data_IF_572827063717
#
_entry.id   IF_572827063717
#
_cell.length_a   1.000
_cell.length_b   1.000
_cell.length_c   1.000
_cell.angle_alpha   90.00
_cell.angle_beta   90.00
_cell.angle_gamma   90.00
#
_symmetry.space_group_name_H-M   'P 1'
#
loop_
_entity.id
_entity.type
_entity.pdbx_description
1 polymer ?
#
# COMPACT_ATOMS: atom_id res chain seq x y z
N UNK A 1 -34.86 16.66 -20.84
CA UNK A 1 -33.66 16.51 -21.44
C UNK A 1 -33.32 15.01 -22.12
N UNK A 2 -33.20 13.88 -20.90
CA UNK A 2 -32.32 12.54 -20.97
C UNK A 2 -33.97 11.65 -21.50
N UNK A 3 -35.40 11.90 -21.29
CA UNK A 3 -36.67 11.33 -21.67
C UNK A 3 -36.80 11.55 -23.12
N UNK A 4 -35.82 12.48 -23.63
CA UNK A 4 -36.23 13.40 -25.39
C UNK A 4 -34.63 12.80 -25.68
N UNK A 5 -33.73 12.16 -25.70
CA UNK A 5 -33.04 11.95 -26.27
C UNK A 5 -31.96 12.62 -26.82
N UNK A 6 -31.78 13.81 -25.94
CA UNK A 6 -31.30 15.12 -26.24
C UNK A 6 -29.78 15.33 -25.18
N UNK A 7 -28.58 14.55 -26.00
CA UNK A 7 -27.44 14.60 -24.85
C UNK A 7 -26.22 15.27 -25.01
N UNK A 8 -25.90 15.98 -24.29
CA UNK A 8 -24.44 17.12 -25.02
C UNK A 8 -23.59 16.48 -25.48
N UNK A 9 -22.48 16.81 -25.95
CA UNK A 9 -21.43 16.56 -26.53
C UNK A 9 -20.51 15.91 -25.68
N UNK A 10 -19.33 15.69 -25.79
CA UNK A 10 -18.50 14.96 -24.95
C UNK A 10 -17.60 16.43 -24.40
N UNK A 11 -17.66 17.15 -24.76
CA UNK A 11 -17.14 18.49 -24.68
C UNK A 11 -17.89 19.57 -23.54
N UNK A 12 -19.20 19.19 -23.95
CA UNK A 12 -20.00 19.95 -22.68
C UNK A 12 -20.12 19.20 -21.49
N UNK A 13 -20.31 17.57 -21.57
CA UNK A 13 -19.88 16.63 -20.72
C UNK A 13 -18.33 17.20 -19.36
N UNK A 14 -17.03 17.15 -20.41
CA UNK A 14 -15.80 17.43 -19.70
C UNK A 14 -16.19 18.87 -19.23
N UNK A 15 -16.90 20.00 -19.79
CA UNK A 15 -17.07 21.45 -19.36
C UNK A 15 -17.51 21.63 -18.35
N UNK A 16 -18.50 20.57 -18.32
CA UNK A 16 -19.61 20.80 -17.10
C UNK A 16 -18.65 19.97 -15.57
N UNK A 17 -18.38 18.95 -16.04
CA UNK A 17 -17.32 18.80 -14.81
C UNK A 17 -16.32 19.35 -14.33
N UNK A 18 -15.62 20.11 -15.60
CA UNK A 18 -14.64 21.45 -14.83
C UNK A 18 -15.15 21.82 -14.19
N UNK A 19 -16.41 23.08 -14.54
CA UNK A 19 -17.10 23.66 -13.67
C UNK A 19 -17.77 23.56 -12.57
N UNK A 20 -17.89 21.83 -12.17
CA UNK A 20 -18.16 21.75 -10.96
C UNK A 20 -17.09 21.52 -10.28
N UNK A 21 -15.69 20.80 -11.00
CA UNK A 21 -14.30 20.87 -10.27
C UNK A 21 -13.94 22.05 -9.64
N UNK A 22 -14.02 22.91 -10.63
CA UNK A 22 -13.63 24.67 -10.16
C UNK A 22 -14.44 24.91 -9.15
N UNK A 23 -15.70 24.91 -9.06
CA UNK A 23 -17.04 25.68 -8.30
C UNK A 23 -16.60 25.18 -7.02
N UNK A 24 -15.84 24.01 -6.79
CA UNK A 24 -15.58 24.07 -4.87
C UNK A 24 -16.85 23.11 -4.26
N UNK A 25 -17.71 22.66 -4.41
CA UNK A 25 -18.64 21.89 -4.36
C UNK A 25 -18.71 20.24 -3.61
N UNK A 26 -18.25 19.68 -4.14
CA UNK A 26 -18.23 18.44 -3.99
C UNK A 26 -16.89 18.13 -3.06
N UNK A 27 -17.64 17.49 -1.75
CA UNK A 27 -16.70 16.37 -1.62
C UNK A 27 -15.81 14.87 -2.22
N UNK A 28 -17.32 14.40 -3.00
CA UNK A 28 -16.99 13.12 -3.86
C UNK A 28 -16.59 13.53 -5.52
N UNK A 29 -15.84 14.74 -5.80
CA UNK A 29 -15.15 14.61 -6.95
C UNK A 29 -13.67 14.56 -6.64
N UNK A 30 -13.05 13.02 -7.50
CA UNK A 30 -12.00 13.24 -7.84
C UNK A 30 -11.48 14.36 -8.73
N UNK A 31 -10.53 15.10 -7.98
CA UNK A 31 -9.81 15.98 -8.78
C UNK A 31 -8.72 15.74 -9.46
N UNK A 32 -7.64 14.38 -9.18
CA UNK A 32 -6.91 13.83 -10.00
C UNK A 32 -7.97 13.41 -11.18
N UNK A 33 -8.53 13.19 -11.35
CA UNK A 33 -9.76 12.47 -12.30
C UNK A 33 -9.79 13.33 -13.67
N UNK A 34 -9.10 12.44 -14.78
CA UNK A 34 -8.81 13.32 -16.19
C UNK A 34 -7.84 14.50 -15.81
N UNK A 35 -7.20 15.08 -14.93
CA UNK A 35 -6.03 16.07 -15.04
C UNK A 35 -4.76 15.73 -15.21
N UNK A 36 -4.37 14.81 -14.78
CA UNK A 36 -3.59 13.79 -15.19
C UNK A 36 -2.98 12.78 -16.35
N UNK A 37 -1.89 12.76 -17.32
CA UNK A 37 -1.35 12.35 -18.12
C UNK A 37 -1.34 11.24 -18.14
N UNK A 38 -2.07 9.85 -17.46
CA UNK A 38 -2.47 8.66 -16.96
C UNK A 38 -3.69 8.36 -18.27
N UNK A 39 -3.42 6.67 -18.38
CA UNK A 39 -4.63 6.47 -18.85
C UNK A 39 -5.34 5.82 -17.71
N UNK A 40 -7.27 6.01 -17.52
CA UNK A 40 -7.55 6.07 -16.29
C UNK A 40 -7.99 4.30 -16.47
N UNK A 41 -7.20 3.76 -15.12
CA UNK A 41 -7.68 2.88 -14.45
C UNK A 41 -8.30 2.98 -13.40
N UNK A 42 -8.93 2.31 -13.30
CA UNK A 42 -10.50 2.25 -11.78
C UNK A 42 -9.59 1.94 -10.65
N UNK A 43 -8.94 0.94 -10.85
CA UNK A 43 -8.36 0.27 -9.52
C UNK A 43 -7.44 1.24 -8.94
N UNK A 44 -6.86 2.13 -9.53
CA UNK A 44 -5.75 3.28 -9.33
C UNK A 44 -6.46 4.00 -8.43
N UNK A 45 -7.68 4.55 -8.87
CA UNK A 45 -8.28 5.53 -7.38
C UNK A 45 -9.27 4.96 -6.28
N UNK A 46 -8.64 3.40 -6.34
CA UNK A 46 -9.32 3.02 -4.73
C UNK A 46 -8.40 3.51 -4.00
N UNK A 47 -7.20 3.99 -4.00
CA UNK A 47 -6.38 3.91 -3.24
C UNK A 47 -6.07 5.90 -2.20
N UNK A 48 -6.58 6.30 -3.67
CA UNK A 48 -6.73 7.74 -3.66
C UNK A 48 -8.10 8.02 -2.66
N UNK A 49 -9.27 7.45 -3.12
CA UNK A 49 -10.37 7.25 -2.50
C UNK A 49 -10.20 6.44 -1.00
N UNK A 50 -9.67 6.10 -0.58
CA UNK A 50 -9.41 5.68 0.74
C UNK A 50 -8.93 6.30 1.10
N UNK A 51 -8.04 6.88 0.88
CA UNK A 51 -6.99 7.96 1.69
C UNK A 51 -7.72 8.91 2.24
N UNK A 52 -8.31 9.85 1.49
CA UNK A 52 -9.62 10.73 1.84
C UNK A 52 -10.64 10.27 2.62
N UNK A 53 -11.23 9.39 2.29
CA UNK A 53 -12.12 8.77 3.33
C UNK A 53 -11.19 8.71 4.31
N UNK A 54 -9.99 8.23 4.60
CA UNK A 54 -9.56 7.62 5.88
C UNK A 54 -8.95 9.30 6.63
N UNK A 55 -9.81 8.71 8.19
CA UNK A 55 -9.82 9.70 9.81
C UNK A 55 -8.28 9.62 9.57
N UNK A 56 -7.11 9.08 9.14
CA UNK A 56 -5.92 8.82 9.87
C UNK A 56 -5.16 9.11 8.21
N UNK A 57 -3.76 10.07 8.78
CA UNK A 57 -3.52 10.97 7.77
C UNK A 57 -2.10 10.28 6.62
N UNK A 58 -2.63 9.12 6.57
CA UNK A 58 -1.67 8.05 6.12
C UNK A 58 -2.21 6.49 5.41
N UNK A 59 -1.26 6.13 4.62
CA UNK A 59 -2.20 4.81 3.75
C UNK A 59 -1.11 4.09 3.21
N UNK A 60 -0.93 2.63 3.65
CA UNK A 60 -0.10 1.85 2.80
C UNK A 60 -0.95 1.02 1.63
N UNK A 61 0.01 1.08 0.72
CA UNK A 61 -0.40 0.90 -0.49
C UNK A 61 0.16 -0.64 -1.04
N UNK A 62 -0.38 -1.42 -0.46
CA UNK A 62 0.20 -3.20 -0.26
C UNK A 62 0.27 -3.75 -2.05
N UNK A 63 -0.13 -2.40 -3.16
CA UNK A 63 -0.32 -3.34 -4.42
C UNK A 63 0.40 -4.05 -5.02
N UNK A 64 0.16 -5.18 -5.97
CA UNK A 64 1.51 -6.18 -6.49
C UNK A 64 2.39 -5.59 -7.74
N UNK A 65 3.50 -5.96 -7.78
CA UNK A 65 4.42 -4.97 -8.90
C UNK A 65 3.86 -5.06 -9.92
N UNK A 66 3.88 -3.72 -10.45
CA UNK A 66 3.24 -3.33 -11.59
C UNK A 66 2.11 -2.98 -12.39
N UNK A 67 1.20 -3.02 -10.50
CA UNK A 67 -0.31 -2.39 -10.85
C UNK A 67 -0.26 -0.74 -10.92
N UNK A 68 1.13 -0.22 -10.57
CA UNK A 68 1.51 1.25 -11.07
C UNK A 68 1.30 2.27 -9.86
N UNK A 69 2.02 1.48 -8.35
CA UNK A 69 1.93 2.56 -6.94
C UNK A 69 2.05 3.90 -7.34
N UNK A 70 3.52 4.13 -7.94
CA UNK A 70 4.17 5.44 -8.58
C UNK A 70 2.97 6.33 -9.08
N UNK A 71 1.82 5.94 -9.82
CA UNK A 71 0.79 6.96 -10.03
C UNK A 71 -0.18 6.86 -9.33
N UNK A 72 -0.23 6.04 -8.27
CA UNK A 72 -1.40 5.89 -6.97
C UNK A 72 -1.11 7.25 -6.04
N UNK A 73 0.43 7.10 -5.82
CA UNK A 73 1.08 8.22 -5.36
C UNK A 73 1.10 10.08 -5.84
N UNK A 74 1.15 9.89 -6.85
CA UNK A 74 1.12 10.73 -7.73
C UNK A 74 -0.32 11.69 -8.06
N UNK A 75 -1.68 10.87 -8.04
CA UNK A 75 -2.89 10.96 -7.86
C UNK A 75 -3.05 11.72 -6.30
N UNK A 76 -2.64 10.60 -5.34
CA UNK A 76 -2.80 11.17 -4.09
C UNK A 76 -2.42 12.16 -3.71
N UNK A 77 -0.57 12.89 -4.60
CA UNK A 77 -0.71 14.33 -4.51
C UNK A 77 -1.39 15.25 -5.24
N UNK A 78 -1.85 14.99 -6.56
CA UNK A 78 -2.54 15.89 -7.57
C UNK A 78 -3.52 16.41 -6.72
N UNK A 79 -4.42 15.34 -5.57
CA UNK A 79 -5.73 15.26 -5.02
C UNK A 79 -5.16 16.13 -3.62
N UNK A 80 -4.29 16.58 -3.59
CA UNK A 80 -3.57 17.12 -1.94
C UNK A 80 -3.57 18.86 -2.29
N UNK A 81 -2.54 18.64 -3.21
CA UNK A 81 -2.40 19.84 -4.05
C UNK A 81 -3.88 20.73 -4.59
N UNK A 82 -4.58 20.36 -5.38
CA UNK A 82 -6.16 20.55 -5.60
C UNK A 82 -6.99 20.84 -3.99
N UNK A 83 -6.91 20.31 -3.12
CA UNK A 83 -7.89 20.79 -2.07
C UNK A 83 -7.78 21.04 -1.12
N UNK A 84 -5.62 21.45 -0.07
CA UNK A 84 -5.46 21.70 0.30
C UNK A 84 -4.18 23.01 -0.05
N UNK A 85 -3.96 22.95 -1.15
CA UNK A 85 -3.06 23.72 -1.67
C UNK A 85 -1.17 23.42 -1.05
N UNK A 86 -1.66 21.81 -0.82
CA UNK A 86 -0.06 21.08 -0.93
C UNK A 86 0.94 21.62 -1.65
N UNK A 87 1.88 21.66 -0.91
CA UNK A 87 3.52 22.46 -1.57
C UNK A 87 4.87 21.77 -1.43
N UNK A 88 4.62 20.54 -0.75
CA UNK A 88 5.74 19.78 -0.59
C UNK A 88 5.92 18.19 -0.53
N UNK A 89 6.16 17.94 -1.50
CA UNK A 89 5.55 16.27 -1.87
C UNK A 89 7.33 15.85 -1.50
N UNK A 90 7.85 15.11 -0.39
CA UNK A 90 9.17 14.09 -0.33
C UNK A 90 8.84 12.67 -0.46
N UNK A 91 9.78 12.35 -1.26
CA UNK A 91 9.61 10.64 -1.88
C UNK A 91 10.92 10.29 -1.33
N UNK A 92 10.85 9.21 -0.87
CA UNK A 92 12.01 8.28 0.05
C UNK A 92 11.78 7.27 -1.11
N UNK A 93 12.81 6.73 -1.83
CA UNK A 93 12.91 5.92 -2.33
C UNK A 93 14.37 5.04 -2.80
N UNK A 94 14.30 3.99 -3.30
CA UNK A 94 15.78 3.00 -3.40
C UNK A 94 16.53 4.08 -4.16
N UNK A 95 17.86 3.96 -4.10
CA UNK A 95 18.59 5.02 -4.92
C UNK A 95 19.05 5.03 -6.54
N UNK A 96 18.31 3.69 -6.90
CA UNK A 96 18.01 3.56 -8.32
C UNK A 96 16.67 3.88 -8.91
N UNK A 97 15.41 4.08 -8.35
CA UNK A 97 14.55 4.72 -8.51
C UNK A 97 14.24 6.00 -8.42
N UNK A 98 15.12 6.68 -8.21
CA UNK A 98 14.98 8.27 -8.29
C UNK A 98 14.86 9.12 -9.52
N UNK A 99 15.68 8.83 -10.74
CA UNK A 99 15.53 9.88 -11.59
C UNK A 99 14.35 8.94 -12.24
N UNK A 100 13.59 7.53 -12.23
CA UNK A 100 12.20 6.90 -12.49
C UNK A 100 11.38 8.04 -11.65
N UNK A 101 11.42 8.16 -10.54
CA UNK A 101 9.87 8.85 -9.56
C UNK A 101 10.33 10.32 -10.25
N UNK A 102 11.27 11.17 -10.34
CA UNK A 102 11.36 12.07 -11.03
C UNK A 102 11.07 12.37 -12.99
N UNK A 103 10.81 11.23 -13.37
CA UNK A 103 10.76 11.21 -14.66
C UNK A 103 8.99 11.43 -14.61
N UNK A 104 8.74 9.73 -13.63
CA UNK A 104 7.20 9.64 -13.97
C UNK A 104 6.14 11.13 -12.84
N UNK A 105 7.15 11.96 -12.21
CA UNK A 105 6.28 13.39 -11.17
C UNK A 105 6.50 14.19 -12.50
N UNK A 106 7.18 14.28 -13.02
CA UNK A 106 7.21 15.41 -14.53
C UNK A 106 6.32 15.18 -15.54
N UNK A 107 6.54 13.85 -16.32
CA UNK A 107 5.57 13.57 -17.13
C UNK A 107 4.63 13.17 -16.98
N UNK A 108 3.99 12.96 -16.11
CA UNK A 108 2.27 12.30 -15.94
C UNK A 108 1.59 13.45 -15.11
N UNK A 109 2.78 14.03 -13.92
CA UNK A 109 1.60 15.07 -13.11
C UNK A 109 1.97 16.43 -12.82
N UNK A 110 2.70 16.59 -13.68
CA UNK A 110 3.81 18.11 -14.23
C UNK A 110 4.36 18.49 -12.26
N UNK A 111 4.78 17.95 -12.05
CA UNK A 111 5.39 17.97 -10.51
C UNK A 111 7.27 17.98 -10.95
N UNK A 112 7.47 19.37 -10.68
CA UNK A 112 8.58 19.97 -10.70
C UNK A 112 9.53 18.49 -9.71
N UNK A 113 10.06 17.66 -10.02
CA UNK A 113 11.10 16.93 -8.82
C UNK A 113 12.19 17.17 -9.18
N UNK A 114 13.21 17.59 -8.08
CA UNK A 114 14.44 17.62 -7.94
C UNK A 114 15.14 16.51 -6.81
N UNK A 115 16.02 15.57 -7.46
CA UNK A 115 16.63 14.98 -6.30
C UNK A 115 17.81 15.49 -5.60
N UNK A 116 18.03 15.82 -4.09
CA UNK A 116 18.57 16.11 -3.34
C UNK A 116 18.90 14.85 -2.49
N UNK A 117 20.70 15.18 -1.89
CA UNK A 117 21.15 14.60 -0.87
C UNK A 117 20.65 15.13 0.53
N UNK A 118 21.34 14.36 1.75
CA UNK A 118 20.76 14.73 2.86
C UNK A 118 20.83 16.09 3.29
N UNK A 119 22.20 16.81 2.67
CA UNK A 119 22.37 18.45 3.17
C UNK A 119 21.64 18.84 2.30
N UNK A 120 21.00 19.25 1.43
CA UNK A 120 19.99 19.49 0.44
C UNK A 120 18.58 19.74 1.25
N UNK A 121 18.27 18.28 1.05
CA UNK A 121 16.96 18.05 1.66
C UNK A 121 16.76 19.31 2.92
N UNK A 122 17.71 19.07 3.98
CA UNK A 122 17.88 20.10 5.26
C UNK A 122 17.71 21.30 5.16
N UNK A 123 18.98 21.89 4.23
CA UNK A 123 18.16 22.97 3.62
C UNK A 123 16.88 23.83 3.19
N UNK A 124 16.68 22.88 2.22
CA UNK A 124 15.07 23.22 2.14
C UNK A 124 13.77 22.96 3.10
N UNK A 125 13.85 21.68 4.02
CA UNK A 125 13.29 21.83 5.19
C UNK A 125 12.96 22.88 6.01
N UNK A 126 13.98 23.58 6.26
CA UNK A 126 14.83 24.32 6.92
C UNK A 126 13.72 26.11 6.51
N UNK A 127 13.48 25.68 5.11
CA UNK A 127 12.58 26.94 4.65
C UNK A 127 11.38 26.97 5.05
N UNK A 128 10.69 28.31 4.90
CA UNK A 128 9.50 28.68 5.13
C UNK A 128 8.64 27.67 4.09
N UNK A 129 7.87 26.91 4.54
CA UNK A 129 6.76 26.28 3.48
C UNK A 129 6.07 27.08 2.65
N UNK A 130 5.40 28.54 2.77
CA UNK A 130 5.32 29.61 2.18
C UNK A 130 6.55 29.93 0.74
N UNK A 131 7.86 29.80 1.43
CA UNK A 131 8.70 30.55 0.30
C UNK A 131 9.07 29.02 -0.88
N UNK A 132 8.71 28.01 -0.38
CA UNK A 132 9.10 26.89 -1.22
C UNK A 132 8.09 27.39 -3.01
N UNK A 133 8.45 27.64 -3.68
CA UNK A 133 7.79 27.39 -5.19
C UNK A 133 6.74 26.15 -4.87
N UNK A 134 5.45 26.72 -5.38
CA UNK A 134 3.99 26.18 -5.41
C UNK A 134 4.32 25.21 -6.02
N UNK A 135 4.05 23.53 -5.29
CA UNK A 135 4.06 21.90 -5.70
C UNK A 135 5.46 21.51 -5.94
N UNK A 136 6.31 21.42 -5.49
CA UNK A 136 7.58 21.37 -5.72
C UNK A 136 7.93 20.03 -4.96
N UNK A 137 8.97 19.12 -5.85
CA UNK A 137 8.61 17.71 -5.43
C UNK A 137 10.45 17.58 -5.20
N UNK A 138 10.43 16.55 -4.10
CA UNK A 138 11.84 16.29 -3.28
C UNK A 138 12.10 14.92 -3.64
N UNK A 139 13.03 13.96 -4.41
CA UNK A 139 13.22 12.99 -4.50
C UNK A 139 14.73 12.22 -3.67
N UNK A 140 14.39 11.43 -2.66
CA UNK A 140 15.34 11.06 -1.88
C UNK A 140 16.17 10.31 -2.05
N UNK A 141 17.40 9.43 -2.06
CA UNK A 141 17.37 7.73 -1.83
C UNK A 141 17.12 8.03 0.04
N UNK A 142 16.69 6.21 0.07
CA UNK A 142 16.50 5.59 1.19
C UNK A 142 17.54 5.72 1.87
N UNK A 143 18.88 5.42 1.34
CA UNK A 143 20.28 4.86 2.08
C UNK A 143 21.07 6.38 2.00
N UNK A 144 21.07 7.21 1.59
CA UNK A 144 21.38 8.61 1.35
C UNK A 144 20.98 9.58 2.61
N UNK A 145 19.93 9.14 3.17
CA UNK A 145 19.09 10.04 4.16
C UNK A 145 19.25 9.19 5.60
N UNK A 146 20.03 8.10 5.92
CA UNK A 146 19.84 7.28 7.31
C UNK A 146 20.64 7.75 8.05
N UNK A 147 19.93 8.43 8.98
CA UNK A 147 21.04 9.10 10.58
C UNK A 147 21.93 7.80 10.90
N UNK A 148 22.67 8.61 10.88
CA UNK A 148 24.02 7.64 11.54
C UNK A 148 23.63 7.70 13.08
N UNK A 149 24.11 6.27 14.12
CA UNK A 149 23.85 6.18 15.22
C UNK A 149 24.22 7.03 16.10
N UNK A 150 25.50 7.65 15.81
CA UNK A 150 25.87 9.00 16.67
C UNK A 150 25.60 10.31 16.72
N UNK A 151 24.48 10.15 15.80
CA UNK A 151 23.89 11.48 15.03
C UNK A 151 23.04 13.17 15.66
N UNK A 152 23.40 12.60 17.62
CA UNK A 152 22.68 13.43 18.20
C UNK A 152 24.47 13.67 18.65
N UNK A 153 25.70 13.04 19.20
CA UNK A 153 26.71 13.60 19.59
C UNK A 153 27.84 13.87 18.89
N UNK A 154 27.52 13.70 17.48
CA UNK A 154 28.32 14.34 16.54
C UNK A 154 28.59 15.40 16.32
N UNK A 155 30.01 16.01 15.86
CA UNK A 155 30.31 17.11 15.52
C UNK A 155 29.97 17.87 13.73
N UNK A 156 29.35 16.83 13.15
CA UNK A 156 29.30 16.89 12.04
C UNK A 156 27.93 17.47 12.27
N UNK A 157 27.76 19.26 11.17
CA UNK A 157 26.63 19.55 10.94
C UNK A 157 26.06 19.47 10.12
N UNK A 158 26.65 18.99 9.21
CA UNK A 158 26.23 18.53 7.85
C UNK A 158 25.92 17.42 7.51
N UNK A 159 25.39 16.89 5.82
CA UNK A 159 25.09 15.17 5.36
C UNK A 159 23.97 14.72 6.44
N UNK A 160 23.56 13.69 6.49
CA UNK A 160 23.29 13.11 7.28
C UNK A 160 22.69 13.16 8.98
N UNK A 161 23.95 13.46 9.78
CA UNK A 161 23.54 13.88 11.15
C UNK A 161 23.06 15.42 10.53
N UNK A 162 23.28 16.17 10.12
CA UNK A 162 22.55 17.41 9.74
C UNK A 162 21.13 17.18 9.61
N UNK A 163 20.71 16.80 8.80
CA UNK A 163 19.18 16.20 8.68
C UNK A 163 18.98 15.44 9.56
N UNK A 164 19.20 14.71 10.58
CA UNK A 164 18.84 14.19 11.42
C UNK A 164 18.26 15.58 12.83
N UNK A 165 19.18 16.12 13.08
CA UNK A 165 18.78 17.09 13.97
C UNK A 165 17.43 18.44 13.14
N UNK A 166 18.08 18.28 11.81
CA UNK A 166 16.97 19.22 11.47
C UNK A 166 15.40 18.48 11.59
N UNK A 167 15.00 17.25 11.32
CA UNK A 167 13.86 16.59 11.14
C UNK A 167 14.17 16.58 12.97
N UNK A 168 14.28 16.33 13.73
CA UNK A 168 14.18 16.33 15.56
C UNK A 168 13.98 17.74 15.81
N UNK A 169 14.46 18.72 15.52
CA UNK A 169 14.38 20.54 15.60
C UNK A 169 12.68 20.57 14.79
N UNK A 170 12.61 20.30 13.54
CA UNK A 170 11.08 20.58 13.51
C UNK A 170 10.29 19.34 13.70
N UNK A 171 9.99 18.51 14.67
CA UNK A 171 9.08 17.75 15.50
C UNK A 171 7.82 18.26 16.48
N UNK A 172 8.52 19.62 16.74
CA UNK A 172 7.53 20.22 17.60
C UNK A 172 6.98 21.39 17.01
N UNK A 173 7.38 21.31 15.64
CA UNK A 173 6.66 22.47 14.82
C UNK A 173 5.67 22.62 14.16
N UNK A 174 4.83 23.52 12.95
CA UNK A 174 3.92 22.75 12.05
C UNK A 174 4.85 22.13 11.21
N UNK A 175 3.89 21.05 10.72
CA UNK A 175 4.68 19.67 9.63
C UNK A 175 5.26 20.71 8.45
N UNK A 176 6.60 20.43 8.09
CA UNK A 176 7.56 20.81 6.77
C UNK A 176 7.03 20.14 5.81
N UNK A 177 6.53 19.26 5.42
CA UNK A 177 6.20 18.12 4.74
C UNK A 177 4.53 18.00 4.34
N UNK A 178 4.14 18.27 2.95
CA UNK A 178 2.64 17.87 3.07
C UNK A 178 2.42 16.31 3.16
N UNK A 179 2.95 16.28 2.21
CA UNK A 179 3.21 14.42 2.00
C UNK A 179 4.40 13.80 1.87
N UNK A 180 4.87 13.05 2.34
CA UNK A 180 5.69 11.68 2.31
C UNK A 180 5.44 10.88 1.76
N UNK A 181 6.03 10.56 0.97
CA UNK A 181 5.74 9.27 -0.12
C UNK A 181 7.14 8.54 0.19
N UNK A 182 7.26 6.72 0.95
CA UNK A 182 8.39 6.14 0.99
C UNK A 182 8.04 5.02 0.30
N UNK A 183 8.92 4.14 -1.06
CA UNK A 183 8.72 3.62 -1.73
C UNK A 183 9.50 2.60 -1.39
N UNK A 184 8.71 1.36 -1.75
CA UNK A 184 10.03 0.37 -1.30
C UNK A 184 9.58 0.19 0.80
N UNK A 185 8.21 0.55 1.30
CA UNK A 185 8.47 0.86 2.27
C UNK A 185 8.94 -0.28 3.43
N UNK A 186 8.97 -1.94 2.40
CA UNK A 186 9.88 -3.16 3.32
C UNK A 186 11.25 -2.88 4.19
N UNK A 187 11.87 -1.90 3.61
CA UNK A 187 13.02 -1.63 4.17
C UNK A 187 13.04 -1.04 5.63
N UNK A 188 11.29 -0.71 6.09
CA UNK A 188 11.25 -0.07 7.25
C UNK A 188 10.87 -0.95 8.77
N UNK A 189 10.55 -2.55 7.97
CA UNK A 189 10.13 -3.22 9.49
C UNK A 189 10.64 -3.51 10.16
N UNK A 190 11.74 -3.59 10.18
CA UNK A 190 13.32 -3.82 11.54
C UNK A 190 13.06 -2.80 12.58
N UNK A 191 12.41 -2.41 13.45
CA UNK A 191 12.14 -0.79 14.25
C UNK A 191 13.51 -0.31 14.47
N UNK A 192 14.40 -1.40 14.89
CA UNK A 192 16.07 -1.30 15.42
C UNK A 192 17.42 -0.60 14.26
N UNK A 193 16.53 -0.66 12.72
CA UNK A 193 17.35 -0.16 11.91
C UNK A 193 17.06 1.47 11.75
N UNK A 194 18.03 1.62 10.83
CA UNK A 194 18.45 3.19 10.79
C UNK A 194 17.07 3.96 9.80
N UNK A 195 17.19 2.62 8.61
CA UNK A 195 15.75 3.13 8.03
C UNK A 195 14.33 3.43 8.74
N UNK A 196 14.24 2.41 9.62
CA UNK A 196 12.86 2.78 10.57
C UNK A 196 12.60 3.78 11.30
N UNK A 197 14.38 4.32 11.87
CA UNK A 197 14.91 5.56 12.49
C UNK A 197 14.43 6.58 11.56
N UNK A 198 15.03 6.79 10.27
CA UNK A 198 14.20 8.05 9.40
C UNK A 198 13.09 7.44 9.14
N UNK A 199 12.14 6.77 8.94
CA UNK A 199 10.85 6.64 8.75
C UNK A 199 10.09 7.39 9.98
N UNK A 200 10.00 7.30 10.72
CA UNK A 200 9.86 7.56 12.28
C UNK A 200 10.10 9.14 12.10
N UNK A 201 11.41 10.31 11.97
CA UNK A 201 11.71 11.39 12.08
C UNK A 201 10.84 11.42 10.40
N UNK A 202 10.85 11.46 9.84
CA UNK A 202 10.14 11.95 8.58
C UNK A 202 8.55 11.80 8.75
N UNK A 203 8.22 11.12 9.38
CA UNK A 203 6.87 10.68 9.87
C UNK A 203 6.27 11.89 10.88
N UNK A 204 7.11 12.43 11.31
CA UNK A 204 7.00 13.24 12.44
C UNK A 204 6.35 14.62 11.94
N UNK A 205 7.68 14.97 10.70
CA UNK A 205 7.36 16.11 10.16
C UNK A 205 6.33 16.23 9.41
N UNK A 206 5.64 15.32 8.93
CA UNK A 206 4.61 15.03 7.97
C UNK A 206 3.36 15.49 8.24
N UNK A 207 2.42 16.43 7.24
CA UNK A 207 1.25 16.21 7.77
C UNK A 207 0.66 14.74 7.11
N UNK A 208 0.66 14.19 5.72
CA UNK A 208 0.27 13.39 5.01
C UNK A 208 1.34 12.29 4.64
N UNK A 209 1.12 10.74 5.19
CA UNK A 209 2.31 9.76 4.68
C UNK A 209 1.29 8.60 4.06
N UNK A 210 2.23 8.43 2.92
CA UNK A 210 2.42 7.48 2.17
C UNK A 210 3.46 6.06 2.03
N UNK A 211 2.98 5.03 1.92
CA UNK A 211 3.62 3.77 2.27
C UNK A 211 3.65 2.98 0.59
N UNK A 212 4.35 2.72 0.20
CA UNK A 212 4.21 1.89 -1.19
C UNK A 212 5.17 0.23 -0.61
N UNK A 213 4.49 -0.64 -0.83
CA UNK A 213 5.20 -2.16 -0.74
C UNK A 213 4.56 -3.19 -1.36
N UNK A 214 5.05 -3.74 -2.39
CA UNK A 214 4.48 -5.00 -2.79
C UNK A 214 4.60 -6.39 -2.07
N UNK A 215 4.85 -6.35 -1.02
CA UNK A 215 5.59 -7.49 -0.24
C UNK A 215 5.13 -6.90 1.26
N UNK A 216 4.04 -6.28 1.89
CA UNK A 216 4.08 -5.86 3.04
C UNK A 216 4.29 -6.70 4.68
N UNK A 217 3.86 -8.21 3.98
CA UNK A 217 4.33 -9.11 4.59
C UNK A 217 5.09 -10.55 4.54
N UNK A 218 6.12 -10.12 4.62
CA UNK A 218 7.05 -11.11 4.12
C UNK A 218 7.19 -12.72 5.48
N UNK A 219 7.18 -12.35 6.22
CA UNK A 219 7.29 -13.38 7.40
C UNK A 219 6.72 -13.50 9.00
N UNK A 220 6.18 -12.24 9.50
CA UNK A 220 5.48 -12.09 10.73
C UNK A 220 4.40 -11.04 10.53
N UNK A 221 3.41 -11.47 11.60
CA UNK A 221 2.65 -10.17 11.73
C UNK A 221 2.95 -8.88 12.45
N UNK A 222 4.32 -8.93 12.83
CA UNK A 222 4.94 -7.96 13.35
C UNK A 222 5.38 -6.83 12.39
N UNK A 223 6.06 -7.32 11.29
CA UNK A 223 6.40 -6.47 10.14
C UNK A 223 4.91 -5.47 9.59
N UNK A 224 3.86 -6.28 9.69
CA UNK A 224 2.72 -5.38 9.33
C UNK A 224 2.59 -4.21 10.13
N UNK A 225 2.46 -5.03 11.15
CA UNK A 225 2.46 -3.50 12.93
C UNK A 225 3.16 -2.51 12.75
N UNK A 226 4.38 -2.79 12.48
CA UNK A 226 5.42 -1.71 12.46
C UNK A 226 4.98 -0.85 11.14
N UNK A 227 4.52 -1.45 10.13
CA UNK A 227 4.56 -0.31 8.99
C UNK A 227 2.84 0.79 8.95
N UNK A 228 2.07 0.15 9.82
CA UNK A 228 0.71 0.85 10.10
C UNK A 228 0.76 1.61 10.98
N UNK A 229 2.01 1.42 12.27
CA UNK A 229 2.59 2.11 13.20
C UNK A 229 2.72 3.93 12.12
N UNK A 230 3.64 3.85 11.42
CA UNK A 230 4.45 4.99 10.66
C UNK A 230 3.03 5.30 9.86
N UNK A 231 2.17 4.49 9.71
CA UNK A 231 0.86 5.11 8.78
C UNK A 231 0.02 6.06 9.98
N UNK A 232 -0.46 5.43 11.09
CA UNK A 232 -1.37 5.51 11.85
C UNK A 232 -0.59 5.18 13.59
N UNK A 233 -0.23 6.06 13.77
CA UNK A 233 0.72 5.86 14.94
C UNK A 233 -0.75 5.89 16.62
N UNK A 234 -1.57 6.62 15.96
CA UNK A 234 -2.48 6.52 17.38
C UNK A 234 -3.23 5.59 17.78
N UNK A 235 -3.76 4.95 16.20
CA UNK A 235 -4.22 3.31 16.43
C UNK A 235 -3.63 2.15 16.21
N UNK A 236 -2.66 2.67 15.99
CA UNK A 236 -1.55 1.20 16.01
C UNK A 236 -0.36 1.86 17.18
N UNK A 237 -0.51 2.06 18.65
CA UNK A 237 0.24 2.58 19.99
C UNK A 237 0.57 1.25 20.80
N UNK A 238 -0.25 0.32 20.84
CA UNK A 238 0.00 -0.92 21.40
C UNK A 238 -0.07 -2.53 20.78
N UNK A 239 1.39 -2.35 20.64
CA UNK A 239 1.80 -4.10 20.22
C UNK A 239 0.83 -4.78 19.65
N UNK A 240 0.86 -4.99 21.60
CA UNK A 240 -0.05 -6.52 22.08
C UNK A 240 -1.57 -6.54 21.54
N UNK A 241 -1.91 -5.25 21.04
CA UNK A 241 -3.08 -5.69 20.63
C UNK A 241 -3.70 -5.87 19.26
N UNK A 242 -2.55 -5.99 18.42
CA UNK A 242 -2.54 -6.20 17.25
C UNK A 242 -2.61 -7.25 16.66
N UNK A 243 -2.38 -8.58 17.33
CA UNK A 243 -3.14 -10.09 16.65
C UNK A 243 -4.58 -10.30 17.45
N UNK A 244 -4.68 -8.73 17.85
CA UNK A 244 -6.65 -9.38 18.32
C UNK A 244 -7.63 -8.66 16.99
N UNK A 245 -6.90 -7.53 16.12
CA UNK A 245 -7.15 -7.20 15.30
C UNK A 245 -7.10 -7.93 13.82
N UNK A 246 -6.03 -8.40 13.78
CA UNK A 246 -5.96 -9.52 12.64
C UNK A 246 -6.82 -10.29 13.05
N UNK A 247 -7.21 -11.23 14.01
CA UNK A 247 -8.08 -12.25 14.64
C UNK A 247 -9.48 -11.88 13.99
N UNK A 248 -9.89 -10.13 14.73
CA UNK A 248 -11.31 -10.11 14.06
C UNK A 248 -11.22 -9.68 12.91
N UNK A 249 -10.73 -9.05 11.93
CA UNK A 249 -10.72 -9.15 10.66
C UNK A 249 -10.77 -10.32 9.71
N UNK A 250 -9.84 -11.46 10.16
CA UNK A 250 -9.71 -12.58 9.50
C UNK A 250 -11.08 -13.21 8.89
N UNK A 251 -12.38 -12.99 9.81
CA UNK A 251 -13.62 -13.57 9.23
C UNK A 251 -14.45 -13.00 8.63
N UNK A 252 -13.85 -11.35 8.34
CA UNK A 252 -14.35 -10.54 7.70
C UNK A 252 -13.69 -10.88 6.28
N UNK A 253 -12.12 -10.65 6.37
CA UNK A 253 -11.84 -11.04 5.01
C UNK A 253 -12.43 -12.51 4.17
N UNK A 254 -12.53 -13.32 4.73
CA UNK A 254 -12.90 -14.59 4.51
C UNK A 254 -14.26 -14.43 4.04
N UNK A 255 -15.35 -13.68 4.68
CA UNK A 255 -16.79 -13.29 4.27
C UNK A 255 -16.63 -12.67 3.09
N UNK A 256 -15.98 -11.64 2.28
CA UNK A 256 -15.60 -11.37 1.70
C UNK A 256 -15.29 -11.79 0.57
N UNK A 257 -14.55 -12.38 0.35
CA UNK A 257 -13.92 -13.23 -0.94
C UNK A 257 -15.15 -14.49 -0.98
N UNK A 258 -15.65 -14.98 0.44
CA UNK A 258 -17.01 -15.87 -0.56
C UNK A 258 -18.29 -15.07 -0.48
N UNK A 259 -18.50 -13.88 -0.51
CA UNK A 259 -19.31 -12.86 -0.87
C UNK A 259 -19.24 -12.98 -2.46
N UNK A 260 -17.72 -12.69 -2.97
CA UNK A 260 -17.33 -12.22 -4.29
C UNK A 260 -17.10 -13.96 -5.11
N UNK A 261 -17.10 -15.08 -4.15
CA UNK A 261 -16.82 -16.48 -5.03
C UNK A 261 -18.32 -17.02 -5.77
N UNK A 262 -18.71 -16.99 -6.43
CA UNK A 262 -19.78 -17.36 -7.51
C UNK A 262 -20.42 -18.76 -7.29
N UNK A 263 -19.43 -20.03 -6.01
CA UNK A 263 -19.89 -21.12 -5.97
C UNK A 263 -19.94 -21.04 -4.58
N UNK A 264 -19.89 -19.87 -3.68
CA UNK A 264 -20.20 -19.80 -2.10
C UNK A 264 -22.11 -19.60 -1.98
N UNK A 265 -22.35 -20.16 -0.80
CA UNK A 265 -23.56 -19.88 -0.07
C UNK A 265 -23.91 -18.83 1.03
N UNK A 266 -24.92 -18.24 1.03
CA UNK A 266 -25.25 -17.52 2.03
C UNK A 266 -24.97 -18.09 3.21
N UNK A 267 -25.36 -19.14 3.69
CA UNK A 267 -24.77 -19.75 4.87
C UNK A 267 -23.33 -19.51 5.15
N UNK A 268 -22.37 -19.86 4.35
CA UNK A 268 -20.87 -19.68 4.50
C UNK A 268 -20.26 -18.44 4.73
N UNK A 269 -20.96 -17.76 4.10
CA UNK A 269 -20.89 -15.88 4.41
C UNK A 269 -21.55 -15.82 5.48
N UNK A 270 -22.73 -16.18 5.89
CA UNK A 270 -23.42 -15.75 7.26
C UNK A 270 -22.53 -16.28 8.35
N UNK A 271 -21.94 -17.66 8.57
CA UNK A 271 -21.14 -18.04 9.26
C UNK A 271 -19.76 -17.69 9.53
N UNK A 272 -19.03 -16.62 8.68
CA UNK A 272 -18.03 -16.11 8.58
C UNK A 272 -18.59 -15.10 9.80
N UNK A 273 -19.10 -13.86 9.22
CA UNK A 273 -19.79 -12.60 9.95
C UNK A 273 -20.45 -13.06 11.26
N UNK A 274 -20.92 -14.16 11.52
CA UNK A 274 -21.18 -14.30 12.73
C UNK A 274 -20.04 -14.40 13.43
N UNK A 275 -19.27 -15.43 12.96
CA UNK A 275 -17.41 -15.51 13.33
C UNK A 275 -16.89 -14.18 14.05
N UNK A 276 -17.06 -13.62 13.05
CA UNK A 276 -16.61 -12.08 13.16
C UNK A 276 -16.76 -11.04 14.68
N UNK A 277 -18.60 -11.26 14.29
CA UNK A 277 -19.62 -10.75 15.96
C UNK A 277 -19.25 -11.43 17.36
N UNK A 278 -18.67 -12.49 17.14
CA UNK A 278 -18.56 -13.10 18.05
C UNK A 278 -16.79 -12.38 19.16
N UNK A 279 -16.19 -12.01 18.34
CA UNK A 279 -15.01 -11.01 18.75
C UNK A 279 -15.50 -9.92 19.42
N UNK A 280 -14.62 -9.45 20.65
CA UNK A 280 -14.86 -8.74 21.50
C UNK A 280 -14.95 -7.24 21.03
N UNK A 281 -14.12 -7.08 19.46
CA UNK A 281 -13.93 -5.68 19.18
C UNK A 281 -15.02 -5.66 17.98
N UNK A 282 -15.77 -6.43 17.54
CA UNK A 282 -16.73 -6.19 16.81
C UNK A 282 -18.33 -6.90 17.36
N UNK A 283 -18.45 -7.45 18.24
CA UNK A 283 -19.82 -7.65 19.20
C UNK A 283 -20.50 -6.68 19.34
N UNK A 284 -20.02 -5.19 19.18
CA UNK A 284 -21.13 -3.53 18.97
C UNK A 284 -21.13 -2.98 18.63
N UNK A 285 -20.61 -3.79 17.29
CA UNK A 285 -20.67 -3.14 15.67
C UNK A 285 -22.36 -3.15 15.02
N UNK A 286 -22.41 -1.72 15.12
CA UNK A 286 -23.98 -1.41 14.53
C UNK A 286 -23.82 -2.48 13.03
N UNK A 287 -23.27 -1.41 12.12
CA UNK A 287 -22.82 -2.22 10.71
C UNK A 287 -22.77 -3.50 10.32
N UNK A 288 -22.27 -4.39 11.40
CA UNK A 288 -21.65 -6.20 11.10
C UNK A 288 -23.30 -6.23 11.32
N UNK A 289 -23.99 -5.82 12.54
CA UNK A 289 -25.13 -6.13 12.57
C UNK A 289 -26.51 -6.04 11.32
N UNK A 290 -26.62 -4.80 10.46
CA UNK A 290 -26.92 -4.28 9.92
C UNK A 290 -26.55 -5.77 8.55
N UNK A 291 -25.40 -5.79 8.41
CA UNK A 291 -24.96 -6.72 7.10
C UNK A 291 -25.59 -7.81 7.64
N UNK A 292 -25.60 -8.42 9.01
CA UNK A 292 -26.25 -9.94 9.05
C UNK A 292 -27.80 -10.15 8.77
N UNK A 293 -28.65 -8.70 8.60
CA UNK A 293 -29.91 -8.57 8.79
C UNK A 293 -30.09 -9.05 6.91
N UNK A 294 -29.22 -8.79 6.70
CA UNK A 294 -29.69 -8.38 4.84
C UNK A 294 -29.60 -9.90 4.48
N UNK A 295 -30.31 -10.03 2.87
CA UNK A 295 -31.03 -11.37 2.48
C UNK A 295 -29.27 -11.81 1.73
N UNK A 296 -29.60 -13.05 1.53
CA UNK A 296 -28.23 -13.40 1.78
C UNK A 296 -28.39 -14.71 0.99
N UNK A 297 -29.92 -15.16 0.46
CA UNK A 297 -30.43 -16.52 -0.23
C UNK A 297 -29.46 -16.42 -1.81
N UNK A 298 -30.42 -17.65 -2.64
CA UNK A 298 -29.55 -18.02 -3.70
C UNK A 298 -30.36 -16.79 -4.57
N UNK A 299 -31.68 -16.10 -4.64
CA UNK A 299 -31.95 -15.47 -5.54
C UNK A 299 -31.41 -13.98 -5.36
N UNK A 300 -30.66 -13.80 -4.18
CA UNK A 300 -30.24 -11.93 -3.75
C UNK A 300 -28.38 -12.59 -4.34
N UNK A 301 -27.88 -13.44 -3.67
CA UNK A 301 -26.68 -13.95 -4.35
C UNK A 301 -26.66 -14.26 -6.16
N UNK A 302 -27.64 -14.55 -6.72
CA UNK A 302 -27.48 -14.04 -8.06
C UNK A 302 -27.47 -13.14 -8.81
N UNK A 303 -27.59 -11.77 -8.06
CA UNK A 303 -27.36 -10.92 -8.98
C UNK A 303 -25.69 -10.54 -8.73
N UNK A 304 -25.04 -9.97 -9.66
CA UNK A 304 -23.25 -9.04 -9.21
C UNK A 304 -23.47 -7.92 -8.72
N UNK A 305 -24.26 -7.20 -8.97
CA UNK A 305 -24.57 -6.11 -8.32
C UNK A 305 -24.47 -5.91 -6.45
N UNK A 306 -25.85 -7.38 -6.18
CA UNK A 306 -25.90 -7.25 -4.59
C UNK A 306 -24.75 -7.83 -4.01
N UNK A 307 -23.89 -8.94 -4.71
CA UNK A 307 -22.63 -9.29 -4.89
C UNK A 307 -21.78 -8.68 -4.02
N UNK A 308 -21.82 -7.11 -4.96
CA UNK A 308 -20.63 -6.46 -4.88
C UNK A 308 -20.93 -5.25 -3.91
N UNK A 309 -22.22 -5.43 -3.69
CA UNK A 309 -22.50 -4.14 -2.76
C UNK A 309 -22.13 -5.00 -1.22
N UNK A 310 -22.70 -5.90 -1.19
CA UNK A 310 -22.77 -7.13 0.25
C UNK A 310 -21.18 -6.99 0.59
N UNK A 311 -20.37 -7.32 -0.72
CA UNK A 311 -18.72 -6.62 -0.32
C UNK A 311 -17.95 -5.80 0.18
N UNK A 312 -18.37 -5.10 -0.46
CA UNK A 312 -18.24 -3.35 -0.43
C UNK A 312 -18.87 -2.80 1.37
N UNK A 313 -20.20 -3.38 1.66
CA UNK A 313 -20.44 -3.47 3.18
C UNK A 313 -19.73 -4.20 4.08
N UNK A 314 -19.14 -5.60 3.58
CA UNK A 314 -18.09 -6.15 4.38
C UNK A 314 -17.13 -5.45 4.60
N UNK A 315 -16.65 -4.80 3.59
CA UNK A 315 -15.05 -3.80 3.53
C UNK A 315 -14.93 -3.26 4.65
N UNK A 316 -16.53 -2.46 4.05
CA UNK A 316 -16.52 -1.32 5.46
C UNK A 316 -16.00 -1.60 6.71
N UNK A 317 -16.70 -2.96 7.30
CA UNK A 317 -16.76 -2.79 8.44
C UNK A 317 -15.01 -3.73 9.17
N UNK A 318 -14.26 -3.88 8.20
CA UNK A 318 -12.63 -4.00 8.13
C UNK A 318 -12.23 -3.21 9.10
N UNK A 319 -11.23 -3.75 10.11
CA UNK A 319 -10.85 -2.06 11.12
C UNK A 319 -9.09 -1.97 10.53
N UNK A 320 -8.74 -2.88 9.21
CA UNK A 320 -7.81 -1.99 8.67
C UNK A 320 -7.96 -0.94 7.38
N UNK A 321 -9.27 -0.93 7.28
CA UNK A 321 -9.98 -0.58 5.78
C UNK A 321 -9.26 0.67 5.82
N UNK A 322 -8.82 1.76 6.22
CA UNK A 322 -8.62 3.17 5.98
C UNK A 322 -7.13 3.29 6.02
N UNK A 323 -6.05 2.52 6.74
CA UNK A 323 -4.99 2.42 6.69
C UNK A 323 -4.12 1.52 5.71
N UNK A 324 -4.96 0.58 4.99
CA UNK A 324 -4.07 -0.21 4.05
C UNK A 324 -5.33 -0.57 2.91
N UNK A 325 -4.38 -0.11 1.53
CA UNK A 325 -5.45 -0.93 0.71
C UNK A 325 -4.01 -1.96 -0.14
N UNK A 326 -4.84 -2.71 -0.82
CA UNK A 326 -4.31 -3.93 -1.82
C UNK A 326 -5.16 -4.53 -2.79
N UNK A 327 -4.52 -4.29 -4.12
CA UNK A 327 -4.81 -4.71 -4.95
C UNK A 327 -3.81 -6.00 -6.07
N UNK A 328 -4.44 -6.98 -6.27
CA UNK A 328 -4.03 -7.96 -6.98
C UNK A 328 -4.44 -7.96 -8.64
N UNK A 329 -3.30 -8.61 -9.32
CA UNK A 329 -3.20 -8.51 -10.98
C UNK A 329 -4.47 -9.06 -10.95
N UNK A 330 -4.46 -10.19 -10.49
CA UNK A 330 -6.04 -11.32 -10.83
C UNK A 330 -6.80 -10.70 -10.31
N UNK A 331 -6.87 -9.80 -9.95
CA UNK A 331 -8.63 -8.70 -9.53
C UNK A 331 -8.81 -7.53 -11.03
N UNK A 332 -7.46 -7.05 -11.63
CA UNK A 332 -7.45 -6.21 -12.54
C UNK A 332 -7.71 -6.64 -13.82
N UNK A 333 -6.82 -7.61 -14.33
CA UNK A 333 -6.36 -8.11 -15.49
C UNK A 333 -7.48 -8.59 -16.15
N UNK A 334 -8.25 -8.39 -17.43
CA UNK A 334 -9.38 -9.59 -18.30
C UNK A 334 -9.08 -9.82 -18.50
N UNK A 335 -7.82 -10.20 -19.56
CA UNK A 335 -7.14 -10.97 -20.37
C UNK A 335 -6.25 -11.84 -19.57
N UNK A 336 -6.39 -12.52 -18.92
CA UNK A 336 -5.75 -13.78 -17.93
C UNK A 336 -4.99 -14.81 -18.82
N UNK A 337 -3.51 -14.84 -18.71
CA UNK A 337 -2.60 -16.30 -19.57
C UNK A 337 -2.98 -17.26 -18.30
N UNK A 338 -4.03 -18.14 -18.09
CA UNK A 338 -3.93 -18.97 -17.52
C UNK A 338 -3.20 -20.38 -17.63
N UNK A 339 -2.29 -20.12 -16.28
CA UNK A 339 -1.33 -21.41 -16.68
C UNK A 339 -2.18 -22.42 -15.69
N UNK A 340 -2.75 -23.58 -16.65
CA UNK A 340 -2.97 -24.84 -16.72
C UNK A 340 -1.55 -25.42 -16.28
N UNK A 341 -0.78 -26.02 -14.61
CA UNK A 341 0.18 -26.55 -14.41
C UNK A 341 -0.08 -27.70 -14.93
N UNK A 342 -0.08 -28.63 -16.14
CA UNK A 342 0.41 -29.86 -16.63
C UNK A 342 1.37 -30.55 -15.49
N UNK A 343 1.39 -31.02 -14.71
CA UNK A 343 2.52 -31.69 -13.77
C UNK A 343 1.91 -33.06 -14.51
N UNK A 344 2.99 -33.69 -15.53
CA UNK A 344 2.90 -34.75 -16.27
C UNK A 344 3.57 -35.20 -15.01
N UNK A 345 2.66 -36.56 -14.25
CA UNK A 345 3.47 -37.36 -13.53
C UNK A 345 3.86 -38.68 -14.47
N UNK A 346 5.21 -38.05 -14.79
CA UNK A 346 6.26 -39.04 -14.88
C UNK A 346 6.01 -40.41 -13.72
N UNK A 347 5.25 -41.82 -13.65
CA UNK A 347 5.64 -42.89 -12.94
C UNK A 347 7.23 -43.49 -13.19
N UNK A 348 7.89 -43.03 -12.37
CA UNK A 348 9.53 -43.54 -11.93
C UNK A 348 9.10 -45.17 -11.58
N UNK A 349 9.51 -45.89 -11.95
CA UNK A 349 9.63 -47.09 -11.89
C UNK A 349 10.34 -47.57 -10.77
N UNK A 350 9.70 -47.83 -9.73
CA UNK A 350 10.42 -47.97 -8.36
C UNK A 350 11.23 -49.61 -8.59
N UNK A 351 11.69 -49.67 -9.44
CA UNK A 351 12.47 -51.30 -9.04
C UNK A 351 13.58 -51.22 -10.57
N UNK A 352 13.12 -49.85 -11.40
CA UNK A 352 13.66 -49.94 -12.53
C UNK A 352 15.14 -49.69 -12.65
N UNK A 353 16.13 -49.90 -13.91
CA UNK A 353 17.49 -48.92 -13.79
C UNK A 353 17.94 -47.73 -13.34
N UNK A 354 16.66 -47.56 -13.17
CA UNK A 354 16.60 -45.19 -12.94
C UNK A 354 16.88 -45.28 -11.89
N UNK A 355 16.10 -45.87 -10.99
CA UNK A 355 16.01 -46.03 -9.46
C UNK A 355 17.29 -46.44 -9.11
N UNK A 356 17.92 -47.55 -9.48
CA UNK A 356 19.25 -48.24 -9.00
C UNK A 356 19.94 -46.75 -9.58
N UNK A 357 20.29 -46.32 -10.53
CA UNK A 357 20.99 -45.08 -10.76
C UNK A 357 21.09 -44.15 -9.99
N UNK A 358 20.13 -43.32 -9.33
CA UNK A 358 19.63 -42.49 -8.88
C UNK A 358 20.66 -42.92 -6.96
N UNK A 359 20.06 -44.69 -6.75
CA UNK A 359 20.76 -44.62 -5.55
C UNK A 359 22.41 -44.85 -5.49
N UNK A 360 23.07 -45.13 -6.60
CA UNK A 360 24.14 -45.44 -6.91
C UNK A 360 24.98 -44.20 -6.70
N UNK A 361 24.15 -43.02 -7.57
CA UNK A 361 24.76 -41.32 -7.10
C UNK A 361 24.71 -41.22 -5.85
N UNK A 362 23.40 -41.10 -5.35
CA UNK A 362 23.33 -40.84 -3.93
C UNK A 362 24.35 -41.12 -2.85
N UNK A 363 24.66 -42.66 -3.16
CA UNK A 363 25.81 -43.17 -2.52
C UNK A 363 27.08 -42.97 -2.37
N UNK A 364 27.57 -42.68 -3.75
CA UNK A 364 28.55 -41.75 -4.18
C UNK A 364 29.09 -40.65 -4.11
N UNK A 365 28.20 -39.56 -3.68
CA UNK A 365 27.63 -38.53 -3.03
C UNK A 365 28.16 -38.65 -1.30
N UNK A 366 27.01 -39.30 -0.57
CA UNK A 366 27.51 -39.36 0.41
C UNK A 366 28.94 -40.23 0.99
N UNK A 367 29.62 -41.42 0.16
CA UNK A 367 30.79 -41.78 0.62
C UNK A 367 31.34 -40.68 0.27
N UNK A 368 32.17 -39.49 -1.05
CA UNK A 368 32.80 -38.77 -1.37
C UNK A 368 32.68 -37.50 0.11
N UNK A 369 31.25 -37.24 0.35
CA UNK A 369 31.05 -36.53 1.94
C UNK A 369 31.86 -36.62 3.23
N UNK A 370 31.17 -37.33 3.00
CA UNK A 370 32.10 -38.48 4.33
C UNK A 370 33.76 -38.35 4.39
N UNK A 371 34.21 -38.54 3.08
CA UNK A 371 35.82 -39.06 2.61
C UNK A 371 36.48 -37.07 2.97
N UNK A 372 35.35 -35.99 2.51
CA UNK A 372 35.89 -34.56 2.57
C UNK A 372 34.80 -34.24 4.26
N UNK A 373 34.71 -34.75 5.10
CA UNK A 373 33.61 -34.60 6.41
C UNK A 373 33.36 -33.27 5.91
N UNK A 374 32.39 -33.56 5.29
CA UNK A 374 31.07 -32.38 4.76
C UNK A 374 30.30 -32.83 4.69
N UNK A 375 28.80 -32.03 5.11
CA UNK A 375 27.21 -33.06 5.76
C UNK A 375 26.80 -33.11 4.47
N UNK A 376 26.15 -34.30 4.46
CA UNK A 376 25.43 -34.95 2.86
C UNK A 376 24.68 -34.08 2.52
N UNK A 377 23.33 -33.75 3.55
CA UNK A 377 22.38 -32.28 2.81
C UNK A 377 22.80 -31.62 2.40
N UNK A 378 24.01 -30.69 2.18
CA UNK A 378 24.40 -30.04 1.07
C UNK A 378 24.88 -30.23 -0.49
N UNK A 379 24.64 -31.89 -0.46
CA UNK A 379 25.51 -32.14 -1.72
C UNK A 379 24.28 -33.04 -2.26
N UNK A 380 22.75 -33.07 -1.52
CA UNK A 380 21.83 -33.80 -2.24
C UNK A 380 20.96 -32.94 -2.14
#
# INVERSE_FOLDING_TARGET
MLKKKRFGRLNDLRRNLMFIQLSGRLANVVYSMDTTNTEFLPYQYKPVLTFLESPCNGLLIADEVGLGKTIEAGLIWTELRARYDARRLVVVCPAMLRDKWCMELGNRFGVDATQLDASELAKELKRGKYETRDGKGYVCSLQGLRPPPDWRDTDKRYGRAGLARVLDELTESEPAIDLLVIDEAHYLRNPETQSAALGRMLRDVSEHVVLLSATPVNNQADDLYQLLRLVDPDSFNVRDQFPQVLAANEPLIRARNLVLDLSSTGEQIRHQLKSAQAHPLLKGNRQLRGVLEEPMDAAFLSENANRVALADRVERINLLRHTICRTRKVEVHEWKVVREANSDFVEVDPDGAEREFYVRVTDAIRRYARAKDISDGFLL
#
